data_IF_396728861345
#
_entry.id   IF_396728861345
#
_cell.length_a   1.000
_cell.length_b   1.000
_cell.length_c   1.000
_cell.angle_alpha   90.00
_cell.angle_beta   90.00
_cell.angle_gamma   90.00
#
_symmetry.space_group_name_H-M   'P 1'
#
loop_
_entity.id
_entity.type
_entity.pdbx_description
1 polymer ?
#
# COMPACT_ATOMS: atom_id res chain seq x y z
N UNK A 1 7.53 29.15 8.48
CA UNK A 1 7.47 28.38 7.13
C UNK A 1 8.71 28.01 7.40
N UNK A 2 9.44 28.42 8.34
CA UNK A 2 10.93 27.88 8.39
C UNK A 2 11.21 26.31 9.10
N UNK A 3 10.34 26.41 10.22
CA UNK A 3 10.37 25.18 10.81
C UNK A 3 9.96 23.61 10.03
N UNK A 4 9.40 23.87 8.83
CA UNK A 4 9.06 22.51 8.20
C UNK A 4 10.27 21.79 6.90
N UNK A 5 10.74 22.71 6.77
CA UNK A 5 12.40 22.94 6.02
C UNK A 5 13.48 22.15 7.06
N UNK A 6 13.42 21.98 7.88
CA UNK A 6 14.34 21.65 9.03
C UNK A 6 13.35 20.43 9.70
N UNK A 7 12.82 20.02 9.72
CA UNK A 7 12.10 18.89 10.11
C UNK A 7 12.09 18.08 9.08
N UNK A 8 12.27 18.05 7.41
CA UNK A 8 12.20 17.30 6.43
C UNK A 8 13.54 17.01 6.32
N UNK A 9 14.35 17.63 6.51
CA UNK A 9 15.86 17.69 6.62
C UNK A 9 16.56 16.28 7.71
N UNK A 10 15.73 16.57 9.09
CA UNK A 10 15.90 15.53 9.70
C UNK A 10 15.59 14.62 9.73
N UNK A 11 14.21 14.12 9.27
CA UNK A 11 13.61 12.70 9.15
C UNK A 11 14.20 12.12 8.10
N UNK A 12 15.10 12.58 6.71
CA UNK A 12 15.69 12.28 5.60
C UNK A 12 17.20 11.46 6.63
N UNK A 13 17.86 12.44 7.39
CA UNK A 13 18.64 11.74 7.89
C UNK A 13 18.98 11.10 8.79
N UNK A 14 17.44 11.22 9.70
CA UNK A 14 17.27 9.84 10.58
C UNK A 14 16.77 8.21 9.67
N UNK A 15 16.40 8.17 8.86
CA UNK A 15 15.94 6.91 7.79
C UNK A 15 17.36 6.42 7.08
N UNK A 16 18.41 7.54 6.68
CA UNK A 16 19.46 6.39 6.18
C UNK A 16 20.02 6.32 7.41
N UNK A 17 20.16 7.25 8.53
CA UNK A 17 21.09 6.30 9.72
C UNK A 17 20.58 5.68 10.20
N UNK A 18 19.21 4.88 10.29
CA UNK A 18 18.59 3.65 10.74
C UNK A 18 18.52 2.87 9.72
N UNK A 19 18.96 2.94 8.85
CA UNK A 19 18.93 1.91 7.37
C UNK A 19 17.68 1.56 7.07
N UNK A 20 17.06 2.46 6.94
CA UNK A 20 15.54 2.14 6.40
C UNK A 20 15.34 1.65 5.31
N UNK A 21 14.37 0.58 5.47
CA UNK A 21 14.03 -0.06 3.78
C UNK A 21 13.69 0.83 2.25
N UNK A 22 12.82 1.30 3.24
CA UNK A 22 12.08 2.80 2.39
C UNK A 22 11.89 3.97 3.24
N UNK A 23 11.67 5.38 2.06
CA UNK A 23 10.97 6.20 2.98
C UNK A 23 9.83 6.64 2.28
N UNK A 24 8.76 6.34 2.69
CA UNK A 24 7.46 6.43 2.09
C UNK A 24 6.61 7.73 2.28
N UNK A 25 6.05 8.08 1.19
CA UNK A 25 5.64 9.66 1.03
C UNK A 25 6.34 10.49 1.76
N UNK A 26 7.30 10.81 1.39
CA UNK A 26 8.40 11.95 2.16
C UNK A 26 7.66 13.44 2.12
N UNK A 27 6.34 13.73 1.37
CA UNK A 27 6.15 15.17 1.05
C UNK A 27 4.70 15.41 2.11
N UNK A 28 4.17 16.26 2.73
CA UNK A 28 3.18 16.45 3.78
C UNK A 28 1.77 16.18 2.67
N UNK A 29 0.72 15.96 2.91
CA UNK A 29 -0.69 16.01 2.34
C UNK A 29 -0.29 14.90 1.12
N UNK A 30 0.35 13.85 0.96
CA UNK A 30 0.62 13.38 -0.09
C UNK A 30 0.95 13.94 -1.43
N UNK A 31 2.08 14.52 -1.19
CA UNK A 31 2.63 15.70 -2.23
C UNK A 31 3.13 14.69 -3.87
N UNK A 32 2.73 14.78 -4.56
CA UNK A 32 2.98 14.25 -5.88
C UNK A 32 4.32 15.19 -6.82
N UNK A 33 4.67 15.67 -6.65
CA UNK A 33 5.56 16.45 -7.25
C UNK A 33 6.96 15.34 -8.20
N UNK A 34 6.53 15.05 -9.13
CA UNK A 34 7.87 14.50 -9.91
C UNK A 34 9.53 15.40 -9.76
N UNK A 35 9.59 16.78 -10.05
CA UNK A 35 10.53 17.38 -9.33
C UNK A 35 11.00 17.49 -8.02
N UNK A 36 10.22 17.28 -7.17
CA UNK A 36 10.35 17.62 -5.59
C UNK A 36 10.63 16.14 -5.00
N UNK A 37 10.60 15.15 -5.84
CA UNK A 37 11.01 13.70 -5.57
C UNK A 37 12.52 13.56 -6.26
N UNK A 38 12.82 13.51 -7.93
CA UNK A 38 14.02 13.69 -8.35
C UNK A 38 14.82 14.51 -7.03
N UNK A 39 14.69 15.93 -6.70
CA UNK A 39 15.29 16.82 -5.49
C UNK A 39 15.43 15.62 -4.56
N UNK A 40 14.60 15.70 -3.91
CA UNK A 40 15.14 14.75 -2.37
C UNK A 40 16.27 13.31 -2.63
N UNK A 41 15.36 12.61 -4.16
CA UNK A 41 16.38 11.52 -4.06
C UNK A 41 18.11 11.92 -4.73
N UNK A 42 18.32 13.26 -4.07
CA UNK A 42 19.61 13.78 -4.91
C UNK A 42 20.47 13.73 -3.27
N UNK A 43 19.41 13.74 -2.25
CA UNK A 43 19.79 14.00 -1.25
C UNK A 43 19.53 12.80 0.04
N UNK A 44 18.80 11.93 -0.06
CA UNK A 44 18.61 10.63 0.22
C UNK A 44 18.89 9.65 0.30
N UNK A 45 19.74 8.92 0.95
CA UNK A 45 19.81 7.51 0.45
C UNK A 45 19.14 6.31 0.65
N UNK A 46 18.51 6.08 1.36
CA UNK A 46 16.83 5.57 1.10
C UNK A 46 16.12 5.44 0.37
N UNK A 47 15.59 4.27 -0.19
CA UNK A 47 15.01 4.05 -0.86
C UNK A 47 13.37 4.64 -1.09
N UNK A 48 13.23 5.69 -2.17
CA UNK A 48 11.94 5.86 -1.63
C UNK A 48 10.86 5.08 -2.28
N UNK A 49 9.84 4.93 -1.57
CA UNK A 49 8.50 4.59 -2.20
C UNK A 49 7.11 5.46 -2.04
N UNK A 50 6.80 5.92 -3.61
CA UNK A 50 5.55 6.59 -3.55
C UNK A 50 4.77 6.03 -4.69
N UNK A 51 3.28 6.17 -4.75
CA UNK A 51 2.41 6.33 -5.78
C UNK A 51 1.14 6.21 -5.25
N UNK A 52 1.23 5.90 -3.69
CA UNK A 52 -0.50 6.08 -3.10
C UNK A 52 -1.07 6.64 -3.78
N UNK A 53 -0.70 8.13 -3.42
CA UNK A 53 -1.39 9.18 -3.75
C UNK A 53 -1.49 9.71 -5.17
N UNK A 54 -1.03 9.00 -6.47
CA UNK A 54 -0.92 9.23 -7.73
C UNK A 54 -2.29 8.48 -8.21
N UNK A 55 -2.77 7.68 -7.81
CA UNK A 55 -4.23 7.28 -8.11
C UNK A 55 -4.07 6.62 -9.53
N UNK A 56 -3.80 6.44 -10.02
CA UNK A 56 -3.90 6.11 -11.77
C UNK A 56 -2.81 5.77 -12.63
N UNK A 57 -2.61 4.48 -13.50
CA UNK A 57 -1.75 4.31 -14.25
C UNK A 57 -0.95 5.00 -14.95
N UNK A 58 -1.53 6.15 -15.70
CA UNK A 58 -0.33 6.91 -16.25
C UNK A 58 0.09 7.63 -15.58
N UNK A 59 -0.04 8.43 -14.59
CA UNK A 59 0.43 9.17 -13.83
C UNK A 59 1.68 8.20 -12.80
N UNK A 60 1.43 7.03 -12.55
CA UNK A 60 2.03 6.46 -11.51
C UNK A 60 3.27 5.89 -12.35
N UNK A 61 2.97 5.71 -13.55
CA UNK A 61 4.08 5.42 -14.93
C UNK A 61 4.91 6.41 -15.46
N UNK A 62 4.33 7.46 -15.51
CA UNK A 62 5.74 9.06 -15.51
C UNK A 62 6.51 9.21 -14.26
N UNK A 63 5.62 8.78 -13.01
CA UNK A 63 6.84 8.96 -11.37
C UNK A 63 7.91 8.00 -11.91
N UNK A 64 7.65 6.97 -12.36
CA UNK A 64 8.56 5.75 -12.35
C UNK A 64 9.64 6.00 -13.39
N UNK A 65 8.97 6.47 -14.50
CA UNK A 65 9.74 6.67 -15.85
C UNK A 65 10.96 8.01 -15.42
N UNK A 66 10.05 8.68 -15.26
CA UNK A 66 10.60 10.08 -14.06
C UNK A 66 12.39 9.69 -13.40
N UNK A 67 12.36 8.40 -12.59
CA UNK A 67 13.13 8.03 -11.69
C UNK A 67 12.61 9.02 -10.91
N UNK A 68 11.62 9.31 -10.48
CA UNK A 68 10.62 9.91 -9.58
C UNK A 68 10.87 9.11 -7.72
N UNK A 69 10.41 7.79 -8.06
CA UNK A 69 10.59 6.90 -6.92
C UNK A 69 11.43 5.84 -7.27
N UNK A 70 11.87 4.75 -6.17
CA UNK A 70 12.70 3.28 -5.97
C UNK A 70 11.60 2.45 -5.90
N UNK A 71 10.57 2.26 -5.74
CA UNK A 71 9.11 1.08 -5.36
C UNK A 71 7.85 2.37 -5.68
N UNK A 72 7.30 1.08 -6.52
CA UNK A 72 5.89 1.90 -6.77
C UNK A 72 4.60 1.11 -6.07
N UNK A 73 3.69 2.04 -5.20
CA UNK A 73 2.97 1.83 -4.50
C UNK A 73 1.19 1.59 -4.96
N UNK A 74 0.94 0.36 -4.98
CA UNK A 74 -0.33 0.18 -5.41
C UNK A 74 -1.73 -0.21 -4.70
N UNK A 75 -2.59 0.13 -5.10
CA UNK A 75 -3.59 0.18 -3.88
C UNK A 75 -5.11 -0.35 -4.13
N UNK A 76 -5.76 -1.64 -4.75
CA UNK A 76 -6.86 -2.08 -4.86
C UNK A 76 -7.60 -1.84 -4.49
N UNK A 77 -7.78 -0.41 -3.71
CA UNK A 77 -9.05 0.04 -3.38
C UNK A 77 -9.40 1.60 -4.32
N UNK A 78 -7.86 1.98 -4.87
CA UNK A 78 -7.89 3.48 -5.59
C UNK A 78 -7.62 3.02 -7.03
N UNK A 79 -6.49 2.37 -7.42
CA UNK A 79 -6.13 1.75 -8.38
C UNK A 79 -6.96 1.45 -9.30
N UNK A 80 -8.38 1.06 -10.05
CA UNK A 80 -8.66 0.16 -10.19
C UNK A 80 -9.35 -1.26 -10.24
N UNK A 81 -9.07 -1.91 -8.59
CA UNK A 81 -8.65 -2.33 -8.34
C UNK A 81 -7.73 -4.06 -8.61
N UNK A 82 -8.26 -5.08 -8.47
CA UNK A 82 -7.31 -5.86 -8.70
C UNK A 82 -6.26 -5.77 -10.29
N UNK A 83 -7.15 -5.36 -11.07
CA UNK A 83 -7.14 -5.65 -12.35
C UNK A 83 -5.86 -4.13 -12.47
N UNK A 84 -5.95 -3.15 -11.73
CA UNK A 84 -5.36 -1.98 -12.49
C UNK A 84 -4.32 -1.94 -11.95
N UNK A 85 -3.97 -2.16 -10.46
CA UNK A 85 -2.62 -3.00 -9.55
C UNK A 85 -1.92 -3.72 -10.22
N UNK A 86 -2.77 -4.48 -10.78
CA UNK A 86 -1.72 -6.06 -11.52
C UNK A 86 -1.42 -4.91 -12.84
N UNK A 87 -2.11 -4.19 -13.66
CA UNK A 87 -1.01 -3.52 -14.55
C UNK A 87 0.20 -2.64 -14.01
N UNK A 88 -0.37 -1.58 -12.96
CA UNK A 88 1.07 -1.76 -12.71
C UNK A 88 2.33 -1.98 -11.89
N UNK A 89 1.69 -3.15 -11.11
CA UNK A 89 2.58 -3.93 -11.04
C UNK A 89 3.90 -4.26 -12.23
N UNK A 90 2.85 -5.04 -13.21
CA UNK A 90 3.63 -5.20 -14.59
C UNK A 90 4.47 -3.83 -15.28
N UNK A 91 3.76 -2.86 -14.98
CA UNK A 91 4.60 -1.78 -15.41
C UNK A 91 5.76 -1.44 -14.72
N UNK A 92 5.69 -1.46 -13.15
CA UNK A 92 6.95 -1.48 -12.56
C UNK A 92 7.74 -2.54 -12.79
N UNK A 93 7.54 -3.79 -13.24
CA UNK A 93 8.28 -4.99 -13.44
C UNK A 93 9.37 -5.03 -14.23
N UNK A 94 8.48 -3.81 -16.04
CA UNK A 94 8.97 -3.76 -17.27
C UNK A 94 10.33 -2.57 -17.13
N UNK A 95 10.39 -1.69 -15.78
CA UNK A 95 11.01 -0.84 -15.35
C UNK A 95 12.33 -0.97 -14.62
N UNK A 96 11.88 -2.70 -13.70
CA UNK A 96 13.22 -3.03 -13.10
C UNK A 96 12.76 -2.82 -11.80
N UNK A 97 11.58 -2.24 -11.19
CA UNK A 97 10.81 -2.16 -10.00
C UNK A 97 9.80 -2.74 -9.00
N UNK A 98 10.35 -2.75 -7.62
CA UNK A 98 9.05 -3.42 -7.13
C UNK A 98 7.71 -2.45 -6.87
N UNK A 99 6.59 -3.38 -6.65
CA UNK A 99 5.44 -2.85 -6.46
C UNK A 99 5.31 -3.37 -4.69
N UNK A 100 4.97 -2.17 -4.05
CA UNK A 100 4.51 -2.66 -2.60
C UNK A 100 2.31 -2.25 -2.18
N UNK A 101 2.10 -3.58 -1.85
CA UNK A 101 0.76 -3.12 -1.80
C UNK A 101 0.38 -2.47 -0.64
N UNK A 102 -0.47 -1.44 -0.85
CA UNK A 102 -0.69 -0.97 0.11
C UNK A 102 -2.15 -1.57 0.67
N UNK A 103 -2.15 -1.12 2.09
CA UNK A 103 -3.21 -1.69 2.96
C UNK A 103 -3.28 -3.26 2.80
N UNK A 104 -4.31 -3.63 3.51
CA UNK A 104 -4.42 -5.17 4.08
C UNK A 104 -5.87 -5.59 3.68
N UNK A 105 -5.62 -6.93 3.17
CA UNK A 105 -7.49 -7.27 2.94
C UNK A 105 -6.93 -8.69 2.06
N UNK A 106 -8.52 -9.43 1.42
CA UNK A 106 -8.00 -10.27 0.60
C UNK A 106 -7.75 -10.23 -0.40
N UNK A 107 -8.47 -8.94 -1.11
CA UNK A 107 -8.22 -8.65 -2.49
C UNK A 107 -6.70 -8.11 -2.44
N UNK A 108 -5.60 -7.82 -1.22
CA UNK A 108 -4.29 -7.28 -1.02
C UNK A 108 -3.74 -9.09 -1.64
N UNK A 109 -3.63 -9.49 -0.60
CA UNK A 109 -3.14 -10.91 -0.83
C UNK A 109 -3.38 -11.50 -1.94
N UNK A 110 -4.33 -11.85 -2.78
CA UNK A 110 -4.40 -12.45 -3.79
C UNK A 110 -3.54 -11.21 -4.91
N UNK A 111 -3.71 -10.20 -5.16
CA UNK A 111 -2.89 -9.49 -5.53
C UNK A 111 -1.10 -9.59 -5.48
N UNK A 112 -1.05 -9.85 -4.32
CA UNK A 112 0.61 -9.66 -3.99
C UNK A 112 1.03 -11.27 -4.45
N UNK A 113 0.42 -12.31 -3.91
CA UNK A 113 0.60 -14.11 -4.42
C UNK A 113 0.62 -13.93 -6.06
N UNK A 114 -0.40 -13.40 -6.73
CA UNK A 114 -0.04 -12.98 -8.13
C UNK A 114 1.20 -12.30 -8.98
N UNK A 115 1.62 -11.62 -7.72
CA UNK A 115 3.21 -10.44 -8.63
C UNK A 115 4.05 -11.07 -7.80
N UNK A 116 4.99 -11.28 -8.47
CA UNK A 116 6.69 -11.98 -8.40
C UNK A 116 7.88 -10.62 -8.11
N UNK A 117 7.57 -9.54 -8.06
CA UNK A 117 7.64 -8.13 -7.64
C UNK A 117 7.08 -7.27 -6.53
N UNK A 118 6.66 -8.37 -5.79
CA UNK A 118 5.57 -7.58 -4.41
C UNK A 118 6.87 -8.22 -3.15
N UNK A 119 6.86 -7.50 -2.18
CA UNK A 119 7.73 -7.96 -1.05
C UNK A 119 7.13 -8.37 0.16
N UNK A 120 6.17 -7.34 0.81
CA UNK A 120 6.05 -7.13 1.84
C UNK A 120 4.32 -7.00 2.02
N UNK A 121 3.62 -7.76 2.77
CA UNK A 121 2.32 -7.76 2.93
C UNK A 121 1.96 -6.57 4.24
N UNK A 122 1.04 -5.89 3.91
CA UNK A 122 1.00 -4.74 5.14
C UNK A 122 -0.29 -5.50 6.15
N UNK A 123 0.53 -5.73 7.12
CA UNK A 123 -0.53 -5.93 8.38
C UNK A 123 -0.83 -4.76 9.41
N UNK A 124 -2.24 -4.16 9.45
CA UNK A 124 -2.23 -3.20 10.10
C UNK A 124 -2.14 -2.83 11.56
N UNK A 125 -0.97 -2.60 11.94
CA UNK A 125 -0.62 -2.37 13.36
C UNK A 125 -0.28 -0.80 13.75
N UNK A 126 -1.65 -0.85 14.27
CA UNK A 126 -1.25 0.93 14.32
C UNK A 126 -0.50 1.44 15.71
N UNK A 127 -1.27 0.79 16.88
CA UNK A 127 -0.60 0.71 18.44
C UNK A 127 -1.47 -0.53 19.26
N UNK A 128 -0.66 -0.78 19.58
CA UNK A 128 -1.40 -2.53 20.89
C UNK A 128 -2.61 -1.89 21.59
N UNK A 129 -3.03 -0.62 21.68
CA UNK A 129 -3.82 -0.34 22.42
C UNK A 129 -4.81 0.72 21.93
N UNK A 130 -4.83 0.71 20.75
CA UNK A 130 -5.81 1.61 20.05
C UNK A 130 -6.72 0.52 19.15
N UNK A 131 -7.86 0.91 19.02
CA UNK A 131 -9.22 0.31 18.02
C UNK A 131 -8.51 0.47 16.92
N UNK A 132 -8.33 -1.35 16.37
CA UNK A 132 -7.72 -1.00 14.63
C UNK A 132 -9.36 -0.68 14.10
N UNK A 133 -9.00 0.31 13.43
CA UNK A 133 -10.03 0.96 12.21
C UNK A 133 -10.70 0.28 10.84
N UNK A 134 -9.07 -1.19 10.57
CA UNK A 134 -9.13 -2.14 10.13
C UNK A 134 -9.74 -3.31 10.12
N UNK A 135 -9.98 -3.45 11.11
CA UNK A 135 -10.96 -4.51 11.73
C UNK A 135 -12.13 -4.53 11.36
N UNK A 136 -12.82 -5.09 10.46
CA UNK A 136 -13.97 -4.99 9.93
C UNK A 136 -14.62 -6.42 10.52
N UNK A 137 -15.74 -6.67 11.07
CA UNK A 137 -16.38 -7.16 11.52
C UNK A 137 -17.59 -8.08 10.49
N UNK A 138 -17.06 -7.65 9.03
CA UNK A 138 -17.57 -8.10 7.97
C UNK A 138 -17.01 -9.44 7.36
N UNK A 139 -16.15 -10.00 7.89
CA UNK A 139 -15.19 -11.19 7.69
C UNK A 139 -15.44 -12.57 8.25
N UNK A 140 -16.00 -13.48 7.87
CA UNK A 140 -16.43 -14.68 8.84
C UNK A 140 -15.11 -16.13 8.54
N UNK A 141 -15.35 -17.06 9.35
CA UNK A 141 -14.14 -18.14 9.23
C UNK A 141 -12.81 -17.80 10.16
N UNK A 142 -12.55 -16.79 10.24
CA UNK A 142 -11.75 -16.53 11.42
C UNK A 142 -10.74 -16.07 10.54
N UNK A 143 -10.86 -15.33 9.43
CA UNK A 143 -9.91 -14.07 8.47
C UNK A 143 -9.24 -12.78 9.60
N UNK A 144 -8.38 -12.85 9.30
CA UNK A 144 -7.93 -11.25 10.23
C UNK A 144 -6.27 -10.51 9.06
N UNK A 145 -6.31 -9.30 9.61
CA UNK A 145 -5.30 -9.01 8.91
C UNK A 145 -4.42 -8.34 10.33
N UNK A 146 -4.64 -8.45 11.45
CA UNK A 146 -4.06 -8.31 12.26
C UNK A 146 -2.70 -9.34 12.66
N UNK A 147 -1.95 -9.08 13.28
CA UNK A 147 -0.65 -9.92 13.48
C UNK A 147 -0.93 -11.29 14.00
N UNK A 148 -2.45 -11.87 14.22
CA UNK A 148 -2.64 -13.38 14.69
C UNK A 148 -2.89 -13.51 12.87
N UNK A 149 -2.88 -13.19 12.19
CA UNK A 149 -2.58 -14.08 11.03
C UNK A 149 -1.21 -14.16 10.63
N UNK A 150 -0.25 -13.97 11.02
CA UNK A 150 1.06 -13.72 10.80
C UNK A 150 1.91 -15.02 10.72
N UNK A 151 1.80 -15.98 10.73
CA UNK A 151 2.61 -17.66 11.00
C UNK A 151 4.02 -17.75 11.44
N UNK A 152 4.45 -18.95 11.78
CA UNK A 152 5.59 -18.90 12.59
C UNK A 152 6.85 -18.61 11.52
N UNK A 153 6.89 -18.83 10.21
CA UNK A 153 7.46 -18.41 9.13
C UNK A 153 7.78 -16.90 8.53
N UNK A 154 6.40 -16.03 9.39
CA UNK A 154 6.54 -14.88 8.96
C UNK A 154 5.74 -14.46 7.96
N UNK A 155 4.39 -15.76 6.95
CA UNK A 155 4.00 -15.40 6.10
C UNK A 155 2.20 -15.24 6.52
N UNK A 156 1.65 -14.83 5.93
CA UNK A 156 0.22 -14.85 5.58
C UNK A 156 -0.61 -14.98 4.68
N UNK A 157 -1.24 -16.14 5.16
CA UNK A 157 -2.60 -17.49 4.15
C UNK A 157 -2.97 -16.42 3.12
N UNK A 158 -3.04 -17.22 1.87
CA UNK A 158 -4.34 -16.62 0.77
C UNK A 158 -5.59 -17.12 0.84
N UNK A 159 -6.57 -16.68 0.98
CA UNK A 159 -7.63 -17.20 0.97
C UNK A 159 -7.99 -18.38 -0.18
N UNK A 160 -8.41 -19.48 0.23
CA UNK A 160 -8.83 -20.41 -1.25
C UNK A 160 -10.37 -20.77 -1.24
N UNK A 161 -10.66 -20.62 -2.49
CA UNK A 161 -11.54 -20.36 -3.27
C UNK A 161 -12.46 -19.54 -3.87
N UNK A 162 -13.92 -19.67 -4.14
CA UNK A 162 -14.80 -18.66 -5.69
C UNK A 162 -14.37 -17.49 -5.32
N UNK A 163 -13.90 -16.59 -6.06
CA UNK A 163 -13.71 -15.31 -5.82
C UNK A 163 -12.53 -14.82 -4.72
N UNK A 164 -12.90 -13.78 -3.74
CA UNK A 164 -11.63 -13.86 -2.90
C UNK A 164 -11.39 -15.14 -1.97
N UNK A 165 -11.74 -16.09 -2.08
CA UNK A 165 -12.02 -17.05 -0.93
C UNK A 165 -12.72 -16.43 0.19
N UNK A 166 -13.45 -15.59 0.60
CA UNK A 166 -14.30 -15.30 1.71
C UNK A 166 -15.56 -15.28 1.76
N UNK A 167 -15.46 -15.60 2.78
CA UNK A 167 -16.97 -15.53 4.02
C UNK A 167 -17.41 -13.99 4.05
N UNK A 168 -18.65 -13.72 3.83
CA UNK A 168 -18.93 -12.42 4.63
C UNK A 168 -20.45 -12.55 4.87
N UNK A 169 -19.93 -11.72 6.39
CA UNK A 169 -21.21 -11.84 7.70
C UNK A 169 -22.32 -10.27 6.65
N UNK A 170 -23.37 -10.85 5.84
CA UNK A 170 -23.87 -9.88 4.95
C UNK A 170 -25.45 -9.53 5.57
N UNK A 171 -25.53 -10.07 7.09
CA UNK A 171 -26.56 -9.39 7.88
C UNK A 171 -25.31 -8.50 8.63
N UNK A 172 -24.27 -8.79 9.16
CA UNK A 172 -24.01 -7.60 9.64
C UNK A 172 -23.57 -6.26 8.48
N UNK A 173 -23.26 -6.31 7.43
CA UNK A 173 -23.12 -5.70 6.31
C UNK A 173 -24.65 -4.74 5.84
N UNK A 174 -25.79 -5.50 5.91
CA UNK A 174 -26.82 -4.34 6.13
C UNK A 174 -27.30 -3.97 7.41
N UNK A 175 -27.41 -4.55 8.14
CA UNK A 175 -26.73 -3.41 9.44
C UNK A 175 -26.42 -2.28 9.46
N UNK A 176 -25.07 -2.53 9.18
CA UNK A 176 -23.74 -1.19 8.88
C UNK A 176 -23.97 -0.13 8.02
N UNK A 177 -24.92 -0.86 6.79
CA UNK A 177 -25.27 0.07 5.58
C UNK A 177 -25.57 1.29 5.94
N UNK A 178 -24.95 2.15 5.12
CA UNK A 178 -25.14 4.11 5.73
C UNK A 178 -26.28 3.93 4.24
N UNK A 179 -25.58 3.01 2.93
CA UNK A 179 -26.27 3.63 2.28
C UNK A 179 -26.48 2.45 0.89
N UNK A 180 -26.98 2.32 0.04
CA UNK A 180 -26.98 1.28 -0.99
C UNK A 180 -27.18 1.68 -2.69
N UNK A 181 -26.09 1.60 -3.06
CA UNK A 181 -25.89 2.12 -4.48
C UNK A 181 -25.98 0.80 -5.20
N UNK A 182 -27.43 0.62 -6.75
CA UNK A 182 -27.63 -0.11 -7.76
C UNK A 182 -27.28 -0.23 -8.67
N UNK A 183 -26.03 -0.49 -9.05
CA UNK A 183 -25.19 -0.25 -10.74
C UNK A 183 -26.47 -1.37 -11.46
N UNK A 184 -26.43 -0.38 -12.86
CA UNK A 184 -27.35 -1.61 -13.90
C UNK A 184 -26.70 -1.80 -14.85
#
# INVERSE_FOLDING_TARGET
>A
SQSRGLGDVYKRQVCDECGLYWYEDPYADGGISIHGHQTLKKHVKTPILITEFVRNLETATDMMVAGATDFARGDPDYDGGITGCHKLAYAAEGLGMDIEVHSCGPAMRHLMAACRNSNYYEVNLVHPKADNAWSLPVYQGGYSDQLDCVDADGCVSVPDGPGLGMAYDWAEIERTALDKVVLK
#
